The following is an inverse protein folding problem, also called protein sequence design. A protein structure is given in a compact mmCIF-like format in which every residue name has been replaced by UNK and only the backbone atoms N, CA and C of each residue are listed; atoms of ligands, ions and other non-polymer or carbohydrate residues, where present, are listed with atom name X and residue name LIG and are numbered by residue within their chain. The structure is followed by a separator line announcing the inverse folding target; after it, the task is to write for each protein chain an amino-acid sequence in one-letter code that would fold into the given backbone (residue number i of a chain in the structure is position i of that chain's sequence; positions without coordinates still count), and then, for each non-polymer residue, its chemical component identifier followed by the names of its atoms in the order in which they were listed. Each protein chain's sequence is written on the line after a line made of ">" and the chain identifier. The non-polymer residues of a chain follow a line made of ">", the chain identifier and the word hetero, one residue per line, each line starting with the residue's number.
data_IF_701706284203
#
_entry.id   IF_701706284203
#
_cell.length_a   1.000
_cell.length_b   1.000
_cell.length_c   1.000
_cell.angle_alpha   90.00
_cell.angle_beta   90.00
_cell.angle_gamma   90.00
#
_symmetry.space_group_name_H-M   'P 1'
#
loop_
_entity.id
_entity.type
_entity.pdbx_description
1 polymer ?
#
# COMPACT_ATOMS: atom_id res chain seq x y z
N UNK A 1 22.03 18.70 -9.72
CA UNK A 1 21.08 18.26 -10.55
C UNK A 1 20.03 17.05 -10.04
N UNK A 2 19.29 17.08 -10.27
CA UNK A 2 17.99 16.34 -9.83
C UNK A 2 18.25 14.74 -9.93
N UNK A 3 18.14 14.36 -8.50
CA UNK A 3 17.91 12.58 -8.48
C UNK A 3 17.10 11.65 -9.72
N UNK A 4 17.72 10.90 -9.88
CA UNK A 4 17.07 10.02 -10.85
C UNK A 4 16.72 8.90 -10.20
N UNK A 5 15.68 8.47 -9.63
CA UNK A 5 15.69 7.35 -9.15
C UNK A 5 15.86 6.04 -10.09
N UNK A 6 15.99 4.65 -9.90
CA UNK A 6 15.91 3.41 -10.75
C UNK A 6 14.14 3.54 -10.79
N UNK A 7 14.23 3.27 -10.04
CA UNK A 7 12.82 2.88 -9.82
C UNK A 7 12.01 3.73 -8.68
N UNK A 8 10.58 4.34 -9.04
CA UNK A 8 10.09 4.56 -8.12
C UNK A 8 8.78 3.93 -7.51
N UNK A 9 8.40 3.41 -6.37
CA UNK A 9 7.14 2.28 -6.28
C UNK A 9 5.62 3.34 -5.77
N UNK A 10 4.62 3.19 -6.26
CA UNK A 10 3.49 4.31 -5.28
C UNK A 10 2.71 3.65 -4.76
N UNK A 11 2.46 3.68 -3.80
CA UNK A 11 1.79 2.81 -2.82
C UNK A 11 2.68 1.87 -1.53
N UNK A 12 2.16 2.11 -0.88
CA UNK A 12 3.40 1.44 0.72
C UNK A 12 2.42 0.03 1.07
N UNK A 13 1.72 -0.47 1.02
CA UNK A 13 1.06 -1.39 1.29
C UNK A 13 2.10 -2.60 0.49
N UNK A 14 1.49 -3.96 1.19
CA UNK A 14 2.32 -5.22 1.14
C UNK A 14 2.85 -5.30 -0.16
N UNK A 15 2.03 -5.15 -1.14
CA UNK A 15 2.92 -5.34 -2.85
C UNK A 15 4.27 -4.27 -3.41
N UNK A 16 3.87 -3.65 -2.61
CA UNK A 16 4.72 -1.80 -2.73
C UNK A 16 6.24 -2.26 -2.03
N UNK A 17 5.80 -2.44 -0.83
CA UNK A 17 7.14 -3.10 -0.07
C UNK A 17 7.79 -4.07 -0.72
N UNK A 18 7.01 -5.33 -0.91
CA UNK A 18 7.84 -6.27 -1.55
C UNK A 18 8.60 -5.91 -2.62
N UNK A 19 8.15 -5.15 -3.63
CA UNK A 19 8.96 -4.43 -4.70
C UNK A 19 10.03 -3.96 -4.33
N UNK A 20 9.90 -2.73 -3.54
CA UNK A 20 11.08 -2.08 -3.23
C UNK A 20 11.96 -2.61 -2.53
N UNK A 21 11.95 -3.67 -1.71
CA UNK A 21 12.72 -5.23 -1.29
C UNK A 21 13.32 -5.76 -2.40
N UNK A 22 12.43 -6.08 -2.81
CA UNK A 22 13.07 -7.16 -4.19
C UNK A 22 13.86 -6.40 -5.01
N UNK A 23 13.40 -5.26 -5.24
CA UNK A 23 14.47 -4.09 -6.38
C UNK A 23 15.81 -3.79 -5.59
N UNK A 24 16.10 -3.67 -4.48
CA UNK A 24 17.13 -3.44 -3.90
C UNK A 24 17.85 -4.53 -3.55
N UNK A 25 17.25 -5.68 -3.03
CA UNK A 25 17.95 -7.25 -3.03
C UNK A 25 18.47 -7.86 -4.66
N UNK A 26 17.84 -7.07 -5.51
CA UNK A 26 18.09 -7.47 -7.27
C UNK A 26 19.71 -6.37 -7.69
N UNK A 27 19.99 -5.40 -6.55
CA UNK A 27 20.94 -4.70 -6.91
C UNK A 27 20.57 -3.46 -7.74
N UNK A 28 18.95 -2.48 -7.48
CA UNK A 28 19.05 -1.27 -7.84
C UNK A 28 19.42 -0.55 -6.11
N UNK A 29 20.17 0.50 -6.53
CA UNK A 29 19.99 0.93 -5.41
C UNK A 29 19.44 2.47 -5.10
N UNK A 30 18.92 3.02 -5.91
CA UNK A 30 18.42 4.33 -5.65
C UNK A 30 16.68 4.30 -6.07
N UNK A 31 15.95 3.35 -5.32
CA UNK A 31 14.72 3.25 -4.68
C UNK A 31 14.20 3.86 -4.05
N UNK A 32 12.55 4.31 -4.42
CA UNK A 32 11.86 5.19 -3.40
C UNK A 32 10.64 4.74 -3.72
N UNK A 33 10.15 4.75 -2.45
CA UNK A 33 8.59 4.17 -1.89
C UNK A 33 7.86 5.46 -1.49
N UNK A 34 6.82 5.65 -2.35
CA UNK A 34 5.79 7.05 -2.32
C UNK A 34 4.29 6.09 -1.35
N UNK A 35 3.88 6.77 -0.32
CA UNK A 35 2.95 6.45 0.03
C UNK A 35 2.34 7.47 0.67
N UNK A 36 0.60 7.98 0.42
CA UNK A 36 -0.28 8.72 0.54
C UNK A 36 -0.48 8.77 2.07
N UNK A 37 -0.35 8.03 2.48
CA UNK A 37 -1.25 7.52 4.52
C UNK A 37 0.11 7.93 4.78
N UNK A 38 0.13 8.28 6.18
CA UNK A 38 0.77 8.47 6.99
C UNK A 38 2.34 7.23 7.72
N UNK A 39 1.80 6.31 7.11
CA UNK A 39 2.12 5.38 7.39
C UNK A 39 2.11 3.83 6.11
N UNK A 40 2.73 3.00 6.14
CA UNK A 40 2.81 1.91 5.30
C UNK A 40 1.55 1.10 5.73
N UNK A 41 0.77 0.20 4.48
CA UNK A 41 -0.02 -0.73 5.05
C UNK A 41 -1.37 -0.13 5.68
N UNK A 42 -1.58 0.75 5.23
CA UNK A 42 -3.17 1.58 5.73
C UNK A 42 -4.09 0.93 5.35
N UNK A 43 -4.45 0.04 4.90
CA UNK A 43 -5.75 -1.34 4.88
C UNK A 43 -5.64 -1.81 6.13
N UNK A 44 -4.61 -2.63 6.19
CA UNK A 44 -4.49 -3.63 7.49
C UNK A 44 -4.31 -2.70 8.12
N UNK A 45 -3.55 -1.68 8.69
CA UNK A 45 -3.69 -0.77 9.85
C UNK A 45 -5.03 -0.13 10.28
N UNK A 46 -5.76 -0.22 9.07
CA UNK A 46 -7.19 0.64 9.51
C UNK A 46 -8.35 -0.36 9.54
N UNK A 47 -8.49 -1.29 8.86
CA UNK A 47 -9.43 -2.22 8.39
C UNK A 47 -8.98 -3.85 9.13
N UNK A 48 -8.39 -4.26 9.77
CA UNK A 48 -8.29 -5.29 10.73
C UNK A 48 -8.13 -4.88 11.62
N UNK A 49 -9.12 -5.95 12.47
CA UNK A 49 -8.85 -5.84 13.75
C UNK A 49 -7.72 -6.17 14.18
N UNK A 50 -7.30 -5.81 15.94
CA UNK A 50 -6.23 -6.28 16.89
C UNK A 50 -6.37 -7.92 16.65
N UNK A 51 -4.91 -8.53 16.75
CA UNK A 51 -5.15 -9.71 16.62
C UNK A 51 -5.23 -10.52 15.49
N UNK A 52 -6.11 -9.82 14.08
CA UNK A 52 -6.65 -10.46 13.06
C UNK A 52 -5.26 -11.34 12.80
N UNK A 53 -5.45 -12.79 12.11
CA UNK A 53 -5.00 -13.46 11.10
C UNK A 53 -4.63 -12.76 10.05
N UNK A 54 -3.35 -13.51 9.92
CA UNK A 54 -2.57 -12.86 8.54
C UNK A 54 -2.34 -14.23 7.94
N UNK A 55 -2.99 -14.84 6.95
CA UNK A 55 -2.05 -16.28 6.43
C UNK A 55 -1.23 -16.01 4.95
N UNK A 56 -0.51 -16.62 4.84
CA UNK A 56 0.61 -16.74 3.55
C UNK A 56 -0.55 -17.46 2.77
N UNK A 57 -1.20 -18.96 2.97
CA UNK A 57 -1.70 -19.21 2.03
C UNK A 57 -3.73 -19.12 2.30
N UNK A 58 -4.36 -18.66 0.60
CA UNK A 58 -5.50 -18.89 1.20
C UNK A 58 -6.15 -19.59 0.03
N UNK A 59 -6.99 -20.32 0.32
CA UNK A 59 -7.61 -21.25 -0.08
C UNK A 59 -7.74 -21.62 -1.51
N UNK A 60 -7.48 -22.07 -2.30
CA UNK A 60 -7.39 -21.88 -4.14
C UNK A 60 -6.44 -21.14 -4.52
N UNK A 61 -5.68 -20.82 -3.78
CA UNK A 61 -4.52 -19.68 -4.36
C UNK A 61 -3.26 -20.09 -4.42
N UNK A 62 -2.55 -20.45 -5.30
CA UNK A 62 -1.05 -20.39 -5.22
C UNK A 62 -0.65 -19.49 -4.96
N UNK A 63 0.26 -19.90 -3.40
CA UNK A 63 0.89 -19.37 -2.57
C UNK A 63 2.42 -18.77 -2.88
N UNK A 64 2.57 -19.79 -3.88
CA UNK A 64 4.43 -20.09 -4.14
C UNK A 64 5.22 -18.62 -4.27
N UNK A 65 6.07 -18.48 -3.62
CA UNK A 65 7.08 -17.11 -3.22
C UNK A 65 7.96 -17.15 -4.33
N UNK A 66 8.09 -16.82 -5.49
CA UNK A 66 9.24 -16.55 -6.53
C UNK A 66 10.34 -15.32 -6.17
N UNK A 67 10.51 -14.91 -5.04
CA UNK A 67 10.72 -13.66 -4.89
C UNK A 67 12.24 -14.21 -3.94
N UNK A 68 13.11 -13.23 -3.02
CA UNK A 68 14.19 -13.18 -2.03
C UNK A 68 13.13 -12.14 -0.73
N UNK A 69 11.30 -11.87 -0.91
CA UNK A 69 11.44 -11.73 -0.22
C UNK A 69 10.69 -12.91 0.60
N UNK A 70 10.20 -13.09 2.00
CA UNK A 70 9.50 -14.35 2.99
C UNK A 70 7.96 -13.71 3.19
N UNK A 71 7.28 -14.54 3.63
CA UNK A 71 6.31 -14.67 4.56
C UNK A 71 5.71 -15.64 5.24
N UNK A 72 5.45 -15.33 6.22
CA UNK A 72 4.69 -16.27 7.02
C UNK A 72 3.37 -15.58 8.15
N UNK A 73 2.88 -16.89 8.43
CA UNK A 73 1.67 -16.28 8.94
C UNK A 73 1.51 -15.97 10.64
N UNK A 74 0.66 -14.74 10.59
CA UNK A 74 1.33 -13.93 11.68
C UNK A 74 -0.08 -13.73 11.64
N UNK A 75 -0.27 -12.38 12.85
CA UNK A 75 -1.48 -11.42 13.55
C UNK A 75 -1.20 -9.98 12.63
N UNK A 76 -2.07 -9.09 12.64
CA UNK A 76 -1.94 -7.81 12.33
C UNK A 76 -0.43 -7.78 12.32
N UNK A 77 -0.10 -7.60 13.53
CA UNK A 77 0.30 -6.97 14.44
C UNK A 77 1.90 -7.47 13.97
N UNK A 78 2.08 -8.18 14.13
CA UNK A 78 3.24 -9.19 13.24
C UNK A 78 3.55 -9.09 12.29
N UNK A 79 2.50 -8.88 11.41
CA UNK A 79 2.75 -8.83 9.99
C UNK A 79 2.93 -7.32 9.68
N UNK A 80 2.24 -6.41 10.66
CA UNK A 80 3.21 -4.76 10.53
C UNK A 80 4.29 -4.47 10.81
N UNK A 81 4.93 -5.06 11.81
CA UNK A 81 6.39 -4.87 12.34
C UNK A 81 7.68 -6.26 11.31
N UNK A 82 6.85 -6.85 10.56
CA UNK A 82 7.69 -7.55 9.29
C UNK A 82 8.02 -6.78 8.71
N UNK A 83 6.83 -6.02 8.07
CA UNK A 83 7.32 -4.76 6.68
C UNK A 83 7.75 -3.70 7.53
N UNK A 84 7.54 -3.06 8.30
CA UNK A 84 8.46 -2.31 9.38
C UNK A 84 10.05 -2.88 9.46
N UNK A 85 10.21 -3.92 9.64
CA UNK A 85 11.97 -4.38 9.74
C UNK A 85 12.30 -4.60 8.16
N UNK A 86 11.20 -5.03 7.40
CA UNK A 86 11.93 -5.09 5.61
C UNK A 86 12.79 -3.48 5.02
N UNK A 87 11.66 -2.50 5.64
CA UNK A 87 11.77 -0.80 5.14
C UNK A 87 13.35 -0.72 5.42
N UNK A 88 13.47 -0.98 6.98
CA UNK A 88 14.56 -0.50 7.56
C UNK A 88 15.72 -1.21 7.64
N UNK A 89 16.15 -1.99 7.04
CA UNK A 89 16.96 -3.23 7.14
C UNK A 89 17.44 -3.12 5.79
N UNK A 90 16.75 -3.07 5.00
CA UNK A 90 16.94 -2.30 3.64
C UNK A 90 17.43 -1.46 3.24
N UNK A 91 17.20 -0.64 4.21
CA UNK A 91 17.19 1.20 4.12
C UNK A 91 16.44 1.67 2.86
N UNK A 92 15.11 1.05 2.95
CA UNK A 92 14.23 1.84 2.31
C UNK A 92 13.98 3.20 2.11
N UNK A 93 14.48 4.64 0.97
CA UNK A 93 13.89 5.72 1.35
C UNK A 93 12.59 5.81 1.00
N UNK A 94 11.37 5.79 1.72
CA UNK A 94 10.03 5.67 2.12
C UNK A 94 9.68 7.36 2.47
N UNK A 95 9.02 7.98 1.63
CA UNK A 95 8.06 9.33 1.95
C UNK A 95 6.51 8.87 2.13
N UNK A 96 6.20 8.70 3.33
CA UNK A 96 4.47 9.10 3.98
C UNK A 96 3.71 10.25 3.88
N UNK A 97 2.77 10.26 3.40
CA UNK A 97 1.89 11.39 3.05
C UNK A 97 2.45 12.42 1.68
N UNK A 98 2.58 11.43 1.26
CA UNK A 98 2.93 12.11 -0.60
C UNK A 98 2.17 11.27 -1.21
N UNK A 99 0.98 11.83 -1.64
CA UNK A 99 0.04 11.42 -2.71
C UNK A 99 0.23 11.71 -4.13
N UNK A 100 0.28 10.75 -5.15
CA UNK A 100 1.10 10.88 -6.45
C UNK A 100 -0.26 11.43 -7.08
N UNK A 101 -0.03 12.42 -7.51
CA UNK A 101 -1.28 13.30 -8.30
C UNK A 101 -0.90 12.82 -9.71
N UNK A 102 0.22 12.59 -10.02
CA UNK A 102 0.13 12.39 -11.70
C UNK A 102 1.75 12.06 -11.99
N UNK A 103 1.54 10.96 -13.04
CA UNK A 103 2.83 10.11 -13.74
C UNK A 103 2.87 10.24 -15.03
N UNK A 104 3.98 11.23 -15.65
CA UNK A 104 4.15 11.15 -17.02
C UNK A 104 5.02 10.76 -17.57
N UNK A 105 5.25 10.55 -18.23
CA UNK A 105 6.66 9.91 -19.41
C UNK A 105 7.06 11.03 -19.90
N UNK A 106 8.04 11.17 -20.11
CA UNK A 106 9.13 12.51 -21.20
C UNK A 106 10.31 12.00 -21.62
N UNK A 107 10.28 11.57 -23.12
CA UNK A 107 11.46 11.09 -23.54
C UNK A 107 11.48 9.29 -22.68
N UNK A 108 12.80 9.36 -21.71
CA UNK A 108 13.17 8.19 -21.43
C UNK A 108 12.93 7.79 -20.08
N UNK A 109 12.23 9.13 -19.37
CA UNK A 109 11.92 9.24 -17.92
C UNK A 109 10.84 9.62 -17.91
N UNK A 110 10.41 8.69 -16.29
CA UNK A 110 8.68 8.95 -15.54
C UNK A 110 9.45 10.24 -14.65
N UNK A 111 8.23 11.48 -15.06
CA UNK A 111 7.86 12.46 -14.08
C UNK A 111 6.52 12.00 -12.90
N UNK A 112 7.16 12.37 -12.05
CA UNK A 112 6.28 11.89 -10.89
C UNK A 112 5.91 13.11 -9.86
N UNK A 113 5.00 13.35 -10.06
CA UNK A 113 4.63 14.93 -9.04
C UNK A 113 3.40 14.20 -7.86
N UNK A 114 3.77 14.81 -7.01
CA UNK A 114 2.91 15.07 -5.72
C UNK A 114 2.81 16.63 -5.49
N UNK A 115 2.22 16.82 -4.64
CA UNK A 115 1.58 18.02 -3.68
C UNK A 115 3.11 19.06 -3.34
N UNK A 116 3.80 18.56 -3.18
CA UNK A 116 4.99 18.99 -1.79
C UNK A 116 6.43 18.62 -2.87
N UNK A 117 6.51 17.80 -3.90
CA UNK A 117 7.72 17.45 -4.88
C UNK A 117 7.46 17.19 -6.11
N UNK A 118 8.57 17.22 -6.95
CA UNK A 118 8.62 16.17 -8.67
C UNK A 118 9.60 15.54 -8.23
N UNK A 119 9.00 14.33 -9.11
CA UNK A 119 10.21 12.97 -8.54
C UNK A 119 10.77 12.70 -9.86
N UNK A 120 11.99 12.19 -10.46
CA UNK A 120 12.36 11.30 -12.02
C UNK A 120 12.74 9.95 -11.46
N UNK A 121 12.32 9.39 -12.45
CA UNK A 121 12.55 7.70 -12.01
C UNK A 121 12.83 7.70 -13.56
N UNK A 122 13.65 5.78 -13.66
CA UNK A 122 13.44 5.69 -15.24
C UNK A 122 12.11 4.07 -15.05
N UNK A 123 12.14 3.87 -14.08
CA UNK A 123 10.68 2.83 -14.17
C UNK A 123 9.87 3.48 -12.67
N UNK A 124 8.47 2.92 -13.09
CA UNK A 124 7.90 3.48 -12.68
C UNK A 124 6.52 2.24 -11.68
N UNK A 125 6.60 1.79 -10.64
CA UNK A 125 5.40 0.99 -10.42
C UNK A 125 4.40 1.17 -9.80
N UNK A 126 3.27 0.84 -9.90
CA UNK A 126 1.70 1.26 -9.28
C UNK A 126 1.31 0.06 -8.38
N UNK A 127 1.42 0.17 -7.24
CA UNK A 127 1.04 -0.73 -6.36
C UNK A 127 -0.53 -0.11 -5.00
N UNK A 128 -1.26 0.71 -5.82
CA UNK A 128 -2.47 1.54 -4.57
C UNK A 128 -3.24 0.50 -4.34
N UNK A 129 -3.19 -0.98 -4.49
CA UNK A 129 -4.23 -1.84 -3.83
C UNK A 129 -5.34 -1.73 -4.92
N UNK A 130 -6.54 -2.66 -4.12
CA UNK A 130 -7.75 -2.34 -5.09
C UNK A 130 -8.90 -1.44 -3.93
N UNK A 131 -8.49 -1.57 -2.63
CA UNK A 131 -9.54 -0.58 -1.69
C UNK A 131 -9.35 0.74 -1.46
N UNK A 132 -10.53 1.23 -2.58
CA UNK A 132 -11.03 2.35 -2.50
C UNK A 132 -11.91 2.82 -1.33
N UNK A 133 -12.86 3.78 -2.40
CA UNK A 133 -14.39 4.06 -1.41
C UNK A 133 -15.20 2.83 -1.52
N UNK A 134 -16.19 2.54 -0.36
CA UNK A 134 -16.99 1.32 -0.58
C UNK A 134 -17.81 1.43 -1.57
N UNK A 135 -18.04 0.50 -2.59
CA UNK A 135 -19.10 0.76 -3.24
C UNK A 135 -20.34 0.92 -3.33
N UNK A 136 -20.53 1.93 -3.58
CA UNK A 136 -21.94 2.16 -3.08
C UNK A 136 -23.26 1.60 -4.37
N UNK A 137 -23.92 1.27 -3.69
CA UNK A 137 -25.20 0.40 -4.46
C UNK A 137 -26.14 1.70 -5.57
N UNK A 138 -26.09 1.10 -6.81
CA UNK A 138 -26.82 2.10 -7.95
C UNK A 138 -27.70 2.63 -7.79
N UNK A 139 -28.23 2.37 -6.23
CA UNK A 139 -30.30 2.69 -5.96
C UNK A 139 -29.96 3.75 -4.95
N UNK A 140 -30.93 4.12 -4.99
CA UNK A 140 -31.23 5.68 -4.14
C UNK A 140 -31.19 4.79 -2.69
N UNK A 141 -30.49 5.17 -1.59
CA UNK A 141 -30.83 4.88 -0.46
C UNK A 141 -32.23 5.98 0.04
N UNK A 142 -33.22 4.92 0.64
CA UNK A 142 -34.09 6.26 1.57
C UNK A 142 -33.69 7.22 2.24
N UNK A 143 -33.95 8.14 2.40
CA UNK A 143 -33.52 9.09 3.61
C UNK A 143 -33.88 8.81 4.84
N UNK A 144 -34.65 8.02 5.26
CA UNK A 144 -35.15 7.37 6.62
C UNK A 144 -33.82 6.49 7.09
N UNK A 145 -33.33 5.84 5.82
CA UNK A 145 -31.90 5.13 6.20
C UNK A 145 -30.60 5.58 5.79
N UNK A 146 -30.31 6.84 5.96
CA UNK A 146 -29.12 7.11 6.05
C UNK A 146 -28.33 6.87 7.50
N UNK A 147 -29.19 7.39 8.44
CA UNK A 147 -28.66 7.11 9.81
C UNK A 147 -28.42 5.63 9.97
N UNK A 148 -28.58 4.40 9.47
CA UNK A 148 -28.58 3.37 9.61
C UNK A 148 -27.77 2.30 8.60
N UNK A 149 -27.44 2.90 7.45
CA UNK A 149 -26.75 2.49 6.33
C UNK A 149 -25.45 2.69 6.23
N UNK A 150 -24.36 2.03 7.24
CA UNK A 150 -23.26 2.49 6.58
C UNK A 150 -22.41 1.65 5.51
N UNK A 151 -21.24 2.52 4.90
CA UNK A 151 -20.54 1.72 4.14
C UNK A 151 -19.02 1.38 4.47
N UNK A 152 -18.75 1.99 6.07
CA UNK A 152 -17.97 2.13 6.45
C UNK A 152 -17.79 1.58 7.60
N UNK A 153 -16.63 0.60 8.25
CA UNK A 153 -16.90 0.00 9.80
C UNK A 153 -16.93 0.81 10.49
N UNK A 154 -15.45 1.82 10.21
CA UNK A 154 -15.71 2.79 11.27
C UNK A 154 -16.81 3.34 11.71
N UNK A 155 -17.96 3.60 11.40
CA UNK A 155 -19.05 3.93 11.52
C UNK A 155 -20.20 2.88 12.47
N UNK A 156 -19.53 1.46 12.70
CA UNK A 156 -20.32 0.60 13.16
C UNK A 156 -20.11 0.55 15.14
N UNK A 157 -20.98 0.28 15.75
CA UNK A 157 -20.49 0.22 17.16
C UNK A 157 -21.02 -1.37 17.83
N UNK A 158 -20.17 -1.90 18.77
CA UNK A 158 -19.96 -2.41 19.09
C UNK A 158 -21.20 -3.26 19.46
N UNK A 159 -22.06 -4.52 19.18
CA UNK A 159 -23.28 -4.84 18.89
C UNK A 159 -24.10 -4.54 18.45
N UNK A 160 -24.00 -3.29 17.01
CA UNK A 160 -24.79 -3.23 15.93
C UNK A 160 -24.78 -4.85 15.49
N UNK A 161 -25.79 -5.52 14.81
CA UNK A 161 -26.18 -6.70 13.78
C UNK A 161 -25.64 -6.03 12.58
N UNK A 162 -24.76 -6.36 12.10
CA UNK A 162 -24.69 -5.89 10.28
C UNK A 162 -25.21 -7.31 9.52
#
# INVERSE_FOLDING_TARGET
>A
MANVYDLIVVGGGPCGIAAVVEAKRSGLHNVLLLEKGDNHSQTIRKFYKDNKRVDKEYKGQDSTIHGVVSFEDGTKESTLDYFDKLLDDERIEAFFNSEVESIKKESDLFHVRTASADYKAKNVMVSIGKMGRPNKPDYKIPPSLNNVVNFNLDNCTNGEKV
#
